data_IF_818369426683
#
_entry.id   IF_818369426683
#
_cell.length_a   1.000
_cell.length_b   1.000
_cell.length_c   1.000
_cell.angle_alpha   90.00
_cell.angle_beta   90.00
_cell.angle_gamma   90.00
#
_symmetry.space_group_name_H-M   'P 1'
#
loop_
_entity.id
_entity.type
_entity.pdbx_description
1 polymer ?
#
# COMPACT_ATOMS: atom_id res chain seq x y z
N UNK A 1 -8.15 19.24 -2.92
CA UNK A 1 -8.33 18.91 -1.40
C UNK A 1 -8.80 17.74 -1.22
N UNK A 2 -10.58 18.12 -1.93
CA UNK A 2 -11.51 16.62 -1.50
C UNK A 2 -11.35 15.35 -2.08
N UNK A 3 -10.38 15.61 -2.65
CA UNK A 3 -10.39 13.85 -3.73
C UNK A 3 -9.79 12.90 -2.85
N UNK A 4 -8.69 13.21 -2.08
CA UNK A 4 -7.88 12.18 -1.87
C UNK A 4 -8.14 12.40 -0.35
N UNK A 5 -9.30 13.34 0.24
CA UNK A 5 -10.10 13.02 1.71
C UNK A 5 -11.07 11.93 1.51
N UNK A 6 -11.88 12.78 0.28
CA UNK A 6 -13.05 11.59 -0.25
C UNK A 6 -13.09 10.22 -0.32
N UNK A 7 -11.53 10.03 -1.53
CA UNK A 7 -10.92 8.84 -1.92
C UNK A 7 -11.13 7.72 -0.64
N UNK A 8 -10.28 8.33 -0.02
CA UNK A 8 -9.59 7.30 1.22
C UNK A 8 -10.55 6.79 2.05
N UNK A 9 -11.40 7.86 2.25
CA UNK A 9 -12.53 7.68 3.30
C UNK A 9 -13.77 6.83 2.53
N UNK A 10 -14.03 6.80 1.44
CA UNK A 10 -14.57 6.58 0.44
C UNK A 10 -14.20 4.48 0.65
N UNK A 11 -13.19 4.32 0.58
CA UNK A 11 -12.18 3.31 0.25
C UNK A 11 -12.30 2.59 1.72
N UNK A 12 -11.86 3.11 2.75
CA UNK A 12 -12.58 2.82 4.02
C UNK A 12 -13.80 2.33 4.30
N UNK A 13 -15.09 2.97 3.96
CA UNK A 13 -15.97 2.63 4.23
C UNK A 13 -16.64 1.47 3.09
N UNK A 14 -16.53 2.13 2.19
CA UNK A 14 -16.06 0.01 0.82
C UNK A 14 -15.82 -1.13 1.32
N UNK A 15 -14.30 -0.88 2.11
CA UNK A 15 -14.03 -1.88 3.23
C UNK A 15 -14.93 -2.85 4.47
N UNK A 16 -15.24 -1.64 4.71
CA UNK A 16 -16.22 -2.09 6.02
C UNK A 16 -17.73 -2.19 5.27
N UNK A 17 -18.18 -1.88 4.36
CA UNK A 17 -19.26 -2.39 3.42
C UNK A 17 -19.18 -3.56 3.00
N UNK A 18 -18.09 -3.93 2.08
CA UNK A 18 -17.83 -5.22 1.82
C UNK A 18 -17.40 -6.94 3.17
N UNK A 19 -17.29 -6.17 4.33
CA UNK A 19 -17.05 -6.83 5.47
C UNK A 19 -18.26 -7.42 6.28
N UNK A 20 -19.28 -6.41 5.81
CA UNK A 20 -20.76 -6.72 6.55
C UNK A 20 -21.60 -7.23 5.00
N UNK A 21 -21.25 -7.20 4.09
CA UNK A 21 -21.88 -8.24 2.98
C UNK A 21 -21.28 -9.28 3.26
N UNK A 22 -19.69 -9.77 3.52
CA UNK A 22 -19.43 -10.99 3.49
C UNK A 22 -19.61 -11.56 4.71
N UNK A 23 -20.83 -12.79 5.07
CA UNK A 23 -21.75 -13.44 5.91
C UNK A 23 -20.73 -14.84 6.27
N UNK A 24 -19.91 -15.41 5.42
CA UNK A 24 -19.24 -16.55 5.21
C UNK A 24 -18.03 -16.42 6.99
N UNK A 25 -17.75 -15.50 6.98
CA UNK A 25 -16.17 -15.06 7.86
C UNK A 25 -15.64 -14.17 7.43
N UNK A 26 -14.83 -13.70 8.13
CA UNK A 26 -13.90 -12.27 7.76
C UNK A 26 -13.25 -12.01 6.01
N UNK A 27 -13.72 -11.45 5.31
CA UNK A 27 -12.92 -11.20 4.16
C UNK A 27 -11.47 -12.03 4.01
N UNK A 28 -10.73 -11.79 5.31
CA UNK A 28 -9.25 -12.40 5.01
C UNK A 28 -9.25 -13.66 4.70
N UNK A 29 -10.68 -14.28 5.10
CA UNK A 29 -9.99 -15.92 4.99
C UNK A 29 -10.55 -16.11 3.43
N UNK A 30 -11.46 -15.40 2.74
CA UNK A 30 -11.92 -15.47 1.10
C UNK A 30 -10.85 -14.81 0.68
N UNK A 31 -9.42 -14.17 0.78
CA UNK A 31 -8.35 -13.97 -0.26
C UNK A 31 -7.87 -15.20 -0.97
N UNK A 32 -7.74 -15.13 -1.67
CA UNK A 32 -5.88 -15.80 -2.51
C UNK A 32 -5.12 -15.64 -2.27
N UNK A 33 -4.15 -16.17 -2.23
CA UNK A 33 -2.51 -15.88 -1.74
C UNK A 33 -1.92 -14.81 -2.86
N UNK A 34 -2.21 -15.08 -3.86
CA UNK A 34 -1.67 -13.61 -4.36
C UNK A 34 -2.65 -12.17 -4.58
N UNK A 35 -3.42 -11.96 -3.69
CA UNK A 35 -4.28 -11.07 -3.28
C UNK A 35 -3.84 -10.27 -1.65
N UNK A 36 -3.36 -11.26 -0.42
CA UNK A 36 -2.34 -11.10 0.42
C UNK A 36 -0.89 -10.35 -0.28
N UNK A 37 -0.79 -11.36 -0.97
CA UNK A 37 0.84 -10.44 -1.59
C UNK A 37 0.87 -9.10 -2.08
N UNK A 38 -0.54 -8.83 -2.42
CA UNK A 38 -0.23 -7.41 -2.97
C UNK A 38 -0.67 -6.69 -2.06
N UNK A 39 -1.68 -7.22 -1.00
CA UNK A 39 -2.02 -6.42 0.34
C UNK A 39 -0.86 -6.37 1.21
N UNK A 40 -0.12 -6.97 1.16
CA UNK A 40 1.49 -7.15 2.66
C UNK A 40 1.90 -6.22 1.14
N UNK A 41 2.19 -5.91 0.41
CA UNK A 41 3.61 -5.48 -0.47
C UNK A 41 2.99 -3.63 -0.40
N UNK A 42 1.68 -3.41 -0.48
CA UNK A 42 0.90 -2.78 -0.36
C UNK A 42 0.79 -1.79 1.15
N UNK A 43 1.27 -2.45 2.63
CA UNK A 43 1.53 -2.02 3.65
C UNK A 43 2.74 -1.74 3.96
N UNK A 44 3.29 -2.19 3.29
CA UNK A 44 5.37 -2.40 3.47
C UNK A 44 5.22 -1.21 2.61
N UNK A 45 5.13 -0.78 1.35
CA UNK A 45 5.34 0.47 0.44
C UNK A 45 4.69 1.29 1.51
N UNK A 46 3.59 1.81 2.18
CA UNK A 46 2.62 2.59 2.83
C UNK A 46 3.70 3.31 4.13
N UNK A 47 3.71 1.73 5.01
CA UNK A 47 5.05 2.15 5.67
C UNK A 47 6.54 2.66 5.52
N UNK A 48 6.91 2.11 4.42
CA UNK A 48 8.43 3.02 4.19
C UNK A 48 8.08 4.57 3.57
N UNK A 49 6.88 5.11 3.47
CA UNK A 49 6.25 6.40 2.84
C UNK A 49 6.00 7.24 4.36
N UNK A 50 5.19 6.82 5.46
CA UNK A 50 4.86 6.98 6.63
C UNK A 50 6.63 7.41 7.52
N UNK A 51 7.61 6.06 7.36
CA UNK A 51 8.51 6.21 7.92
C UNK A 51 9.58 7.48 7.23
N UNK A 52 9.33 7.84 5.97
CA UNK A 52 10.10 8.98 5.47
C UNK A 52 9.32 10.25 5.80
N UNK A 53 7.98 10.31 5.83
CA UNK A 53 7.37 11.26 6.57
C UNK A 53 7.83 11.56 7.51
N UNK A 54 8.17 10.93 8.79
CA UNK A 54 8.41 10.94 9.90
C UNK A 54 10.07 11.31 9.91
N UNK A 55 10.86 10.67 9.48
CA UNK A 55 12.67 10.40 8.99
C UNK A 55 12.31 12.17 7.83
N UNK A 56 12.17 12.94 8.33
CA UNK A 56 12.32 14.75 7.28
C UNK A 56 13.36 14.78 7.13
N UNK A 57 14.08 13.81 6.19
CA UNK A 57 15.32 14.66 5.63
C UNK A 57 15.17 15.49 5.12
N UNK A 58 15.58 16.79 5.51
CA UNK A 58 15.58 17.88 4.78
C UNK A 58 16.75 18.39 3.67
N UNK A 59 17.41 17.12 3.90
CA UNK A 59 18.83 17.09 2.92
C UNK A 59 19.32 15.52 3.03
N UNK A 60 19.00 14.70 1.74
CA UNK A 60 19.63 13.64 1.53
C UNK A 60 20.60 13.58 0.29
N UNK A 61 21.80 12.81 0.29
CA UNK A 61 22.45 13.07 -1.33
C UNK A 61 21.75 13.69 -2.77
N UNK A 62 21.86 14.72 -2.84
CA UNK A 62 21.30 15.04 -4.07
C UNK A 62 19.90 15.88 -4.34
N UNK A 63 19.24 15.88 -2.91
CA UNK A 63 17.80 16.23 -2.84
C UNK A 63 16.98 15.06 -3.17
N UNK A 64 17.44 13.70 -3.41
CA UNK A 64 16.64 12.84 -3.50
C UNK A 64 17.04 11.87 -2.30
N UNK A 65 16.15 11.62 -1.36
CA UNK A 65 16.42 10.47 -0.59
C UNK A 65 15.85 9.14 -0.84
N UNK A 66 17.08 8.37 -0.14
CA UNK A 66 17.05 7.11 -0.40
C UNK A 66 15.73 6.57 -0.42
N UNK A 67 14.67 7.07 0.22
CA UNK A 67 13.70 6.21 0.21
C UNK A 67 12.98 6.55 -0.77
N UNK A 68 13.34 7.50 -1.50
CA UNK A 68 12.54 7.21 -3.03
C UNK A 68 12.91 6.01 -4.21
N UNK A 69 14.15 5.81 -3.81
CA UNK A 69 15.35 4.93 -4.55
C UNK A 69 14.98 3.46 -4.43
N UNK A 70 14.73 3.26 -2.95
CA UNK A 70 13.65 2.15 -2.45
C UNK A 70 12.85 1.43 -2.62
N UNK A 71 11.39 2.84 -2.84
CA UNK A 71 10.40 2.61 -3.08
C UNK A 71 10.43 2.36 -4.94
N UNK A 72 11.12 2.92 -5.63
CA UNK A 72 10.77 2.92 -6.76
C UNK A 72 11.38 1.46 -7.05
N UNK A 73 12.27 0.62 -6.44
CA UNK A 73 13.39 -0.89 -6.56
C UNK A 73 11.87 -1.42 -6.56
N UNK A 74 11.39 -1.48 -4.94
CA UNK A 74 10.53 -2.38 -4.55
C UNK A 74 9.16 -1.99 -5.56
N UNK A 75 8.79 -1.54 -5.87
CA UNK A 75 7.30 -0.90 -6.76
C UNK A 75 7.60 -1.98 -8.15
N UNK A 76 8.83 -1.36 -9.04
CA UNK A 76 9.20 -2.24 -9.77
C UNK A 76 9.66 -3.96 -9.86
N UNK A 77 10.10 -4.27 -8.50
CA UNK A 77 10.25 -5.98 -8.33
C UNK A 77 9.10 -6.35 -7.99
N UNK A 78 8.48 -5.73 -7.30
CA UNK A 78 7.01 -6.20 -7.10
C UNK A 78 5.86 -6.59 -7.93
N UNK A 79 6.07 -5.25 -9.20
CA UNK A 79 5.20 -5.11 -10.22
C UNK A 79 5.60 -6.71 -11.34
N UNK A 80 7.08 -6.55 -11.18
CA UNK A 80 7.80 -7.59 -12.24
C UNK A 80 7.33 -9.20 -11.65
N UNK A 81 7.81 -9.34 -9.98
CA UNK A 81 7.27 -10.60 -9.32
C UNK A 81 5.69 -11.46 -9.80
N UNK A 82 4.95 -10.24 -9.82
CA UNK A 82 3.34 -10.50 -9.92
C UNK A 82 3.23 -10.61 -11.45
N UNK A 83 4.03 -9.64 -12.35
CA UNK A 83 3.54 -9.86 -14.06
C UNK A 83 4.11 -11.33 -14.55
N UNK A 84 4.91 -12.12 -14.01
CA UNK A 84 5.84 -13.01 -14.24
C UNK A 84 5.32 -14.35 -13.15
N UNK A 85 4.27 -14.10 -12.37
CA UNK A 85 3.74 -15.16 -11.75
C UNK A 85 2.72 -15.69 -12.57
#
# INVERSE_FOLDING_TARGET
VSNVLGGNSFDILFLAFSDLAYRNGSIYQALTEHEIFILALTILITGILVLGLLRREKHGIGNIGFESFLVLLLYVGGFLLVSFS
#
